data_IF_409610464914
#
_entry.id   IF_409610464914
#
_cell.length_a   1.000
_cell.length_b   1.000
_cell.length_c   1.000
_cell.angle_alpha   90.00
_cell.angle_beta   90.00
_cell.angle_gamma   90.00
#
_symmetry.space_group_name_H-M   'P 1'
#
loop_
_entity.id
_entity.type
_entity.pdbx_description
1 polymer ?
#
# COMPACT_ATOMS: atom_id res chain seq x y z
N UNK A 1 15.49 -29.49 2.00
CA UNK A 1 14.82 -28.49 3.09
C UNK A 1 15.17 -27.29 1.77
N UNK A 2 14.48 -27.05 1.16
CA UNK A 2 14.11 -25.99 -0.10
C UNK A 2 14.44 -24.80 0.80
N UNK A 3 15.91 -24.48 0.46
CA UNK A 3 16.35 -23.00 0.95
C UNK A 3 15.74 -22.21 0.02
N UNK A 4 14.33 -21.78 0.22
CA UNK A 4 13.98 -20.22 -0.42
C UNK A 4 15.30 -19.24 -0.43
N UNK A 5 16.31 -19.66 -1.79
CA UNK A 5 17.38 -18.89 -1.67
C UNK A 5 16.76 -16.90 -1.89
N UNK A 6 16.85 -16.85 -0.88
CA UNK A 6 16.49 -15.17 -0.82
C UNK A 6 17.07 -14.32 -2.55
N UNK A 7 16.55 -13.95 -3.39
CA UNK A 7 17.04 -13.32 -4.04
C UNK A 7 16.96 -11.65 -4.36
N UNK A 8 17.82 -11.42 -3.67
CA UNK A 8 17.47 -9.78 -3.50
C UNK A 8 17.07 -8.59 -4.68
N UNK A 9 17.21 -9.16 -5.56
CA UNK A 9 16.83 -8.55 -6.66
C UNK A 9 15.52 -8.71 -6.84
N UNK A 10 14.14 -10.13 -6.56
CA UNK A 10 13.07 -10.00 -6.76
C UNK A 10 12.49 -9.12 -5.56
N UNK A 11 13.01 -8.79 -4.64
CA UNK A 11 12.90 -8.79 -3.59
C UNK A 11 12.57 -7.03 -3.43
N UNK A 12 13.33 -6.79 -4.04
CA UNK A 12 13.69 -5.33 -4.12
C UNK A 12 12.61 -4.87 -5.94
N UNK A 13 12.36 -5.44 -6.23
CA UNK A 13 11.18 -5.00 -7.82
C UNK A 13 9.97 -6.05 -6.51
N UNK A 14 9.62 -6.69 -6.01
CA UNK A 14 8.32 -6.53 -5.19
C UNK A 14 7.81 -5.23 -4.72
N UNK A 15 9.01 -4.93 -3.44
CA UNK A 15 8.96 -3.65 -3.27
C UNK A 15 8.23 -2.54 -4.13
N UNK A 16 9.58 -2.26 -5.00
CA UNK A 16 8.85 -1.51 -6.25
C UNK A 16 7.92 -1.71 -6.36
N UNK A 17 7.39 -2.64 -7.21
CA UNK A 17 6.19 -2.48 -7.56
C UNK A 17 4.87 -2.24 -6.28
N UNK A 18 5.18 -2.54 -5.63
CA UNK A 18 4.35 -2.90 -4.01
C UNK A 18 4.38 -0.88 -4.03
N UNK A 19 5.15 -0.08 -3.85
CA UNK A 19 5.16 1.02 -3.74
C UNK A 19 4.78 1.77 -4.95
N UNK A 20 4.80 0.93 -5.94
CA UNK A 20 3.71 1.88 -7.54
C UNK A 20 3.31 1.26 -6.93
N UNK A 21 2.24 0.11 -7.19
CA UNK A 21 0.83 -0.50 -7.18
C UNK A 21 0.15 0.81 -6.03
N UNK A 22 0.82 0.96 -4.80
CA UNK A 22 0.54 1.23 -3.77
C UNK A 22 -0.13 3.34 -3.86
N UNK A 23 1.23 3.86 -4.52
CA UNK A 23 0.81 5.20 -5.64
C UNK A 23 -0.19 5.04 -6.30
N UNK A 24 -0.25 4.40 -7.07
CA UNK A 24 -1.62 4.32 -8.07
C UNK A 24 -3.01 4.34 -6.83
N UNK A 25 -3.15 3.43 -6.51
CA UNK A 25 -4.43 3.05 -5.66
C UNK A 25 -4.73 4.19 -4.60
N UNK A 26 -3.53 5.23 -4.34
CA UNK A 26 -3.50 6.73 -3.95
C UNK A 26 -4.20 7.47 -4.74
N UNK A 27 -3.33 7.21 -5.97
CA UNK A 27 -4.14 8.86 -6.87
C UNK A 27 -5.69 8.39 -7.60
N UNK A 28 -5.91 6.82 -7.35
CA UNK A 28 -7.39 6.52 -7.83
C UNK A 28 -8.37 6.70 -6.82
N UNK A 29 -8.02 6.82 -5.79
CA UNK A 29 -8.58 7.16 -4.44
C UNK A 29 -9.09 8.88 -4.34
N UNK A 30 -7.98 9.58 -4.39
CA UNK A 30 -7.77 10.72 -4.92
C UNK A 30 -9.08 11.07 -5.94
N UNK A 31 -8.98 10.84 -6.95
CA UNK A 31 -9.67 11.20 -8.00
C UNK A 31 -11.37 10.56 -7.77
N UNK A 32 -11.33 9.38 -7.00
CA UNK A 32 -12.99 8.81 -6.49
C UNK A 32 -13.51 9.94 -5.54
N UNK A 33 -12.84 10.59 -4.61
CA UNK A 33 -12.67 11.42 -3.73
C UNK A 33 -13.65 12.60 -4.46
N UNK A 34 -13.00 13.13 -5.33
CA UNK A 34 -13.06 14.10 -5.99
C UNK A 34 -14.37 14.13 -6.89
N UNK A 35 -14.64 13.23 -7.67
CA UNK A 35 -15.62 12.34 -8.06
C UNK A 35 -16.83 12.66 -7.48
N UNK A 36 -16.52 12.04 -6.25
CA UNK A 36 -17.68 11.74 -5.29
C UNK A 36 -18.16 13.31 -5.00
N UNK A 37 -17.48 14.22 -4.07
CA UNK A 37 -17.43 15.59 -4.08
C UNK A 37 -18.50 16.32 -5.07
N UNK A 38 -18.22 16.25 -6.88
CA UNK A 38 -18.36 16.89 -8.03
C UNK A 38 -19.72 16.62 -7.56
N UNK A 39 -19.87 14.93 -7.33
CA UNK A 39 -21.26 14.66 -7.81
C UNK A 39 -22.83 15.17 -6.84
N UNK A 40 -21.86 15.20 -5.37
CA UNK A 40 -22.79 15.59 -4.20
C UNK A 40 -23.27 17.44 -4.69
N UNK A 41 -22.37 17.96 -5.28
CA UNK A 41 -22.53 19.22 -5.37
C UNK A 41 -23.54 19.31 -6.58
N UNK A 42 -23.43 18.33 -8.12
CA UNK A 42 -24.37 18.80 -8.71
C UNK A 42 -25.54 17.86 -8.46
N UNK A 43 -26.19 17.23 -6.95
CA UNK A 43 -27.07 16.66 -6.74
C UNK A 43 -28.34 17.61 -6.55
N UNK A 44 -29.26 17.63 -7.05
CA UNK A 44 -30.18 18.14 -7.01
C UNK A 44 -31.29 17.77 -6.24
N UNK A 45 -31.57 18.53 -4.31
CA UNK A 45 -32.48 18.13 -3.89
C UNK A 45 -31.91 18.15 -2.42
N UNK A 46 -31.81 18.28 -0.98
CA UNK A 46 -31.42 18.17 0.14
C UNK A 46 -31.41 16.92 0.75
N UNK A 47 -32.68 15.90 -0.01
CA UNK A 47 -32.45 14.45 0.75
C UNK A 47 -31.32 13.78 -0.06
N UNK A 48 -31.53 13.67 -1.04
CA UNK A 48 -30.72 13.07 -1.92
C UNK A 48 -29.31 13.70 -1.91
N UNK A 49 -28.80 14.64 -1.41
CA UNK A 49 -27.64 15.23 -0.96
C UNK A 49 -27.16 14.41 0.60
N UNK A 50 -28.02 14.51 1.78
CA UNK A 50 -27.96 13.73 2.80
C UNK A 50 -27.38 12.57 2.21
N UNK A 51 -28.17 11.88 1.90
CA UNK A 51 -28.20 10.07 1.58
C UNK A 51 -27.01 10.05 0.50
N UNK A 52 -26.58 10.72 -0.17
CA UNK A 52 -25.61 10.50 -0.82
C UNK A 52 -24.19 11.17 -0.02
N UNK A 53 -23.88 11.74 0.81
CA UNK A 53 -22.98 12.53 1.67
C UNK A 53 -22.97 11.20 2.63
N UNK A 54 -23.77 10.57 3.16
CA UNK A 54 -23.20 9.31 4.59
C UNK A 54 -22.69 8.38 3.55
N UNK A 55 -23.10 7.73 2.57
CA UNK A 55 -22.40 6.64 1.37
C UNK A 55 -20.94 7.59 1.21
N UNK A 56 -20.85 8.28 1.14
CA UNK A 56 -19.70 8.83 0.72
C UNK A 56 -19.06 8.89 1.69
N UNK A 57 -19.05 9.23 3.01
CA UNK A 57 -18.23 9.28 4.44
C UNK A 57 -18.02 7.94 4.66
N UNK A 58 -19.00 7.00 4.36
CA UNK A 58 -18.57 5.00 4.93
C UNK A 58 -17.33 5.17 3.52
N UNK A 59 -17.59 5.78 2.34
CA UNK A 59 -16.45 5.04 1.39
C UNK A 59 -15.25 5.53 2.03
N UNK A 60 -15.34 6.95 1.83
CA UNK A 60 -13.86 8.20 2.01
C UNK A 60 -13.52 7.04 3.71
N UNK A 61 -13.62 6.66 4.73
CA UNK A 61 -13.55 6.13 5.88
C UNK A 61 -12.71 4.30 5.58
N UNK A 62 -13.40 3.84 4.74
CA UNK A 62 -12.90 2.60 3.84
C UNK A 62 -12.30 2.42 3.07
N UNK A 63 -11.44 4.02 2.05
CA UNK A 63 -10.31 4.25 1.65
C UNK A 63 -9.28 4.75 2.60
N UNK A 64 -9.62 5.15 3.34
CA UNK A 64 -8.55 5.95 4.15
C UNK A 64 -8.19 4.72 5.25
N UNK A 65 -8.82 3.10 5.28
CA UNK A 65 -8.37 2.57 5.76
C UNK A 65 -7.76 1.39 4.91
N UNK A 66 -7.77 1.24 3.63
CA UNK A 66 -7.42 0.65 2.68
C UNK A 66 -5.77 1.48 2.86
N UNK A 67 -5.62 3.05 2.69
CA UNK A 67 -4.72 3.77 2.66
C UNK A 67 -3.32 3.39 3.52
N UNK A 68 -3.90 3.11 5.63
CA UNK A 68 -2.99 2.26 5.95
C UNK A 68 -2.30 1.45 5.87
N UNK A 69 -3.19 0.41 5.17
CA UNK A 69 -3.24 -1.15 5.35
C UNK A 69 -2.15 -1.22 3.98
N UNK A 70 -2.15 -0.21 3.45
CA UNK A 70 -0.82 -0.43 1.54
C UNK A 70 0.20 0.68 2.92
N UNK A 71 0.21 1.49 3.39
CA UNK A 71 1.36 1.81 4.22
C UNK A 71 2.04 0.80 5.10
N UNK A 72 1.33 0.17 6.19
CA UNK A 72 1.52 -0.91 7.04
C UNK A 72 2.65 -2.09 6.38
N UNK A 73 1.33 -2.50 5.00
CA UNK A 73 2.09 -3.20 4.37
C UNK A 73 3.50 -2.95 3.77
N UNK A 74 3.69 -1.98 3.29
CA UNK A 74 5.28 -1.52 2.52
C UNK A 74 6.18 -1.66 3.73
N UNK A 75 5.96 -0.68 4.66
CA UNK A 75 6.54 -0.92 6.02
C UNK A 75 7.34 -2.38 6.22
N UNK A 76 6.16 -3.39 6.24
CA UNK A 76 6.53 -5.05 6.92
C UNK A 76 7.19 -5.46 5.66
N UNK A 77 7.33 -4.99 4.00
CA UNK A 77 7.98 -5.58 3.62
C UNK A 77 9.78 -5.03 3.30
N UNK A 78 9.74 -3.47 3.66
CA UNK A 78 10.95 -2.99 3.85
C UNK A 78 12.00 -3.82 4.81
N UNK A 79 11.02 -4.03 5.88
CA UNK A 79 11.61 -4.44 7.17
C UNK A 79 11.94 -6.08 7.01
N UNK A 80 11.17 -6.71 6.52
CA UNK A 80 12.06 -8.03 5.66
C UNK A 80 12.71 -8.13 4.98
N UNK A 81 12.74 -6.92 3.72
CA UNK A 81 13.87 -6.99 2.77
C UNK A 81 15.10 -6.37 3.92
N UNK A 82 15.38 -5.88 5.04
CA UNK A 82 16.57 -5.03 5.74
C UNK A 82 16.56 -6.67 6.89
N UNK A 83 15.90 -7.48 7.08
CA UNK A 83 16.58 -8.60 7.98
C UNK A 83 16.96 -10.00 6.60
N UNK A 84 16.54 -9.63 5.80
CA UNK A 84 16.99 -10.49 4.97
C UNK A 84 18.39 -10.18 4.45
N UNK A 85 18.60 -8.73 4.08
CA UNK A 85 19.83 -8.84 4.16
C UNK A 85 20.81 -8.78 4.93
N UNK A 86 20.48 -8.56 6.09
CA UNK A 86 21.17 -8.76 7.49
C UNK A 86 22.05 -10.01 7.43
N UNK A 87 20.97 -11.14 7.61
CA UNK A 87 21.38 -12.35 7.20
C UNK A 87 22.04 -12.98 6.41
N UNK A 88 22.07 -12.75 5.06
CA UNK A 88 22.68 -12.69 3.84
C UNK A 88 24.29 -12.18 4.49
N UNK A 89 24.21 -11.45 4.33
CA UNK A 89 25.67 -10.57 5.45
C UNK A 89 26.05 -11.24 6.42
N UNK A 90 25.43 -12.16 7.19
CA UNK A 90 26.24 -12.68 8.46
C UNK A 90 26.44 -14.07 7.99
N UNK A 91 26.19 -14.27 6.93
CA UNK A 91 26.38 -16.17 6.06
C UNK A 91 27.31 -15.71 5.58
N UNK A 92 27.59 -14.77 4.50
CA UNK A 92 28.64 -14.59 3.57
C UNK A 92 30.34 -13.87 4.80
N UNK A 93 30.14 -13.27 5.52
CA UNK A 93 31.32 -13.15 6.98
C UNK A 93 31.89 -14.64 7.58
N UNK A 94 30.56 -15.32 8.11
CA UNK A 94 30.60 -16.91 8.64
C UNK A 94 31.75 -17.81 7.74
N UNK A 95 31.43 -17.84 6.83
CA UNK A 95 32.63 -18.42 5.50
C UNK A 95 34.01 -17.98 5.34
N UNK A 96 33.89 -16.38 5.60
CA UNK A 96 35.38 -15.70 5.33
C UNK A 96 36.27 -16.13 5.92
N UNK A 97 35.89 -16.38 7.78
CA UNK A 97 36.80 -17.07 9.00
C UNK A 97 37.01 -18.52 9.03
N UNK A 98 36.83 -18.93 7.50
CA UNK A 98 37.37 -21.03 7.74
C UNK A 98 38.16 -20.84 6.60
#
# INVERSE_FOLDING_TARGET
MSEILYDPQAMDRLFDELKTNGSKINGEIDALQSAAKAFHDNLGGQQAQQSFQQASDKMNEALEDTRQKLDALAGKVENAKHAALEADGKVGDGFADF
#
